data_IF_368044364008
#
_entry.id   IF_368044364008
#
_cell.length_a   1.000
_cell.length_b   1.000
_cell.length_c   1.000
_cell.angle_alpha   90.00
_cell.angle_beta   90.00
_cell.angle_gamma   90.00
#
_symmetry.space_group_name_H-M   'P 1'
#
loop_
_entity.id
_entity.type
_entity.pdbx_description
1 polymer ?
#
# COMPACT_ATOMS: atom_id res chain seq x y z
N UNK A 1 76.55 -27.45 33.11
CA UNK A 1 74.68 -27.86 32.82
C UNK A 1 73.96 -26.62 32.38
N UNK A 2 74.15 -26.50 31.15
CA UNK A 2 73.04 -26.98 30.20
C UNK A 2 71.87 -24.90 30.82
N UNK A 3 71.83 -24.46 29.54
CA UNK A 3 70.95 -24.96 28.46
C UNK A 3 70.82 -23.12 27.76
N UNK A 4 70.80 -23.13 26.09
CA UNK A 4 69.97 -22.33 25.74
C UNK A 4 68.59 -21.49 25.73
N UNK A 5 68.61 -20.40 25.27
CA UNK A 5 67.89 -20.10 24.09
C UNK A 5 67.44 -18.55 24.18
N UNK A 6 67.23 -17.94 23.32
CA UNK A 6 66.40 -16.76 22.73
C UNK A 6 65.74 -16.97 22.08
N UNK A 7 64.50 -16.24 22.92
CA UNK A 7 63.31 -15.93 21.99
C UNK A 7 62.98 -14.47 21.59
N UNK A 8 62.79 -13.93 20.73
CA UNK A 8 61.83 -13.68 19.42
C UNK A 8 60.69 -12.98 19.90
N UNK A 9 60.83 -11.68 19.28
CA UNK A 9 59.40 -11.22 18.64
C UNK A 9 58.28 -10.87 18.80
N UNK A 10 57.66 -10.08 19.67
CA UNK A 10 56.22 -10.36 19.36
C UNK A 10 55.56 -8.53 19.03
N UNK A 11 55.55 -8.24 18.02
CA UNK A 11 55.12 -7.12 17.40
C UNK A 11 54.01 -6.85 18.17
N UNK A 12 53.06 -5.81 18.58
CA UNK A 12 52.14 -5.60 19.41
C UNK A 12 51.46 -5.27 18.36
N UNK A 13 50.50 -6.55 17.31
CA UNK A 13 49.44 -6.17 16.22
C UNK A 13 48.06 -5.75 17.14
N UNK A 14 48.43 -4.07 17.14
CA UNK A 14 47.08 -3.44 17.58
C UNK A 14 46.19 -3.76 15.48
N UNK A 15 45.18 -4.54 16.70
CA UNK A 15 43.84 -5.32 15.86
C UNK A 15 43.23 -3.88 16.10
N UNK A 16 43.07 -2.62 15.12
CA UNK A 16 41.74 -2.05 15.23
C UNK A 16 40.96 -2.76 14.47
N UNK A 17 39.91 -3.12 15.35
CA UNK A 17 38.88 -3.78 15.41
C UNK A 17 37.92 -2.80 14.74
N UNK A 18 38.04 -2.35 13.42
CA UNK A 18 37.06 -1.93 12.57
C UNK A 18 35.71 -2.54 12.56
N UNK A 19 34.65 -1.84 13.88
CA UNK A 19 33.53 -2.15 13.75
C UNK A 19 32.84 -1.64 12.63
N UNK A 20 32.75 -2.21 11.91
CA UNK A 20 31.89 -2.34 10.50
C UNK A 20 30.51 -2.29 11.07
N UNK A 21 30.24 -1.20 11.41
CA UNK A 21 28.72 -1.35 11.85
C UNK A 21 27.78 -1.68 10.70
N UNK A 22 27.41 -3.21 11.03
CA UNK A 22 26.60 -3.68 10.13
C UNK A 22 25.58 -2.28 9.51
N UNK A 23 25.53 -2.62 8.27
CA UNK A 23 24.14 -1.32 7.94
C UNK A 23 23.36 -2.36 7.62
N UNK A 24 22.77 -2.30 8.73
CA UNK A 24 21.07 -3.22 9.25
C UNK A 24 20.72 -2.47 7.73
N UNK A 25 20.35 -3.16 6.36
CA UNK A 25 20.56 -2.53 5.13
C UNK A 25 18.75 -1.87 5.22
N UNK A 26 18.86 -0.99 5.41
CA UNK A 26 17.13 -0.38 5.07
C UNK A 26 17.26 -0.57 3.98
N UNK A 27 15.72 -1.16 4.15
CA UNK A 27 15.31 -1.15 2.54
C UNK A 27 15.07 0.30 1.75
N UNK A 28 15.71 0.35 0.73
CA UNK A 28 16.18 1.45 -0.44
C UNK A 28 14.52 2.12 -0.95
N UNK A 29 14.01 3.23 -0.50
CA UNK A 29 13.16 3.88 -0.74
C UNK A 29 13.91 4.72 -2.40
N UNK A 30 12.65 5.25 -2.68
CA UNK A 30 13.35 6.34 -3.90
C UNK A 30 14.45 7.10 -3.59
N UNK A 31 14.29 8.10 -2.21
CA UNK A 31 15.09 8.70 -2.40
C UNK A 31 15.37 8.60 -0.87
N UNK A 32 16.63 9.31 0.03
CA UNK A 32 17.53 9.28 1.13
C UNK A 32 15.81 9.89 2.13
N UNK A 33 15.88 11.03 1.33
CA UNK A 33 14.68 12.06 2.39
C UNK A 33 13.82 11.39 2.91
N UNK A 34 13.33 10.29 2.10
CA UNK A 34 12.00 9.77 2.92
C UNK A 34 12.15 8.81 3.78
N UNK A 35 13.93 8.70 4.16
CA UNK A 35 13.64 8.18 5.57
C UNK A 35 13.68 9.17 6.58
N UNK A 36 13.40 10.41 6.18
CA UNK A 36 13.01 11.15 7.69
C UNK A 36 11.58 11.37 7.83
N UNK A 37 10.81 10.89 7.12
CA UNK A 37 9.18 10.83 7.24
C UNK A 37 8.63 9.47 7.45
N UNK A 38 7.91 9.56 8.66
CA UNK A 38 7.40 8.03 9.59
C UNK A 38 6.34 7.70 8.62
N UNK A 39 6.43 6.58 8.49
CA UNK A 39 6.13 5.46 7.62
C UNK A 39 4.17 6.08 8.03
N UNK A 40 3.44 6.26 9.07
CA UNK A 40 2.06 6.30 9.20
C UNK A 40 1.63 7.87 8.66
N UNK A 41 2.81 8.63 7.70
CA UNK A 41 2.42 9.50 7.07
C UNK A 41 3.21 9.36 5.17
N UNK A 42 3.63 8.61 5.50
CA UNK A 42 4.12 7.99 3.81
C UNK A 42 2.97 7.47 3.39
N UNK A 43 2.38 6.61 4.09
CA UNK A 43 1.75 5.53 3.38
C UNK A 43 -0.04 6.38 2.92
N UNK A 44 -0.39 7.23 3.86
CA UNK A 44 -1.19 8.13 3.33
C UNK A 44 -1.14 8.88 2.37
N UNK A 45 0.08 9.36 2.47
CA UNK A 45 0.40 10.40 1.34
C UNK A 45 0.52 9.54 -0.07
N UNK A 46 1.27 8.20 0.19
CA UNK A 46 1.46 7.44 -1.27
C UNK A 46 0.34 6.85 -1.67
N UNK A 47 -1.25 6.58 -0.67
CA UNK A 47 -2.43 6.55 -0.81
C UNK A 47 -2.97 7.70 -1.77
N UNK A 48 -3.21 8.91 -1.32
CA UNK A 48 -2.92 10.08 -2.22
C UNK A 48 -3.12 10.65 -3.45
N UNK A 49 -0.83 9.87 -3.82
CA UNK A 49 -0.35 10.30 -4.59
C UNK A 49 -1.18 9.64 -6.03
N UNK A 50 -1.77 7.85 -5.25
CA UNK A 50 -2.37 7.08 -6.13
C UNK A 50 -3.53 7.37 -6.43
N UNK A 51 -4.23 7.77 -5.61
CA UNK A 51 -5.33 8.10 -5.93
C UNK A 51 -5.57 9.32 -7.38
N UNK A 52 -4.86 10.11 -7.04
CA UNK A 52 -4.54 11.58 -8.18
C UNK A 52 -4.14 10.82 -9.44
N UNK A 53 -3.13 9.80 -9.10
CA UNK A 53 -2.40 9.30 -10.53
C UNK A 53 -4.22 8.39 -10.92
N UNK A 54 -4.80 7.57 -10.36
CA UNK A 54 -5.38 6.92 -10.77
C UNK A 54 -6.80 7.25 -11.24
N UNK A 55 -7.37 8.55 -10.68
CA UNK A 55 -8.27 9.44 -11.25
C UNK A 55 -7.52 9.88 -12.47
N UNK A 56 -6.50 10.77 -12.55
CA UNK A 56 -6.34 11.75 -13.67
C UNK A 56 -6.28 10.41 -14.92
N UNK A 57 -5.75 9.50 -14.44
CA UNK A 57 -5.16 8.49 -15.69
C UNK A 57 -6.69 7.97 -16.27
N UNK A 58 -7.86 7.16 -15.10
CA UNK A 58 -8.95 7.03 -15.70
C UNK A 58 -9.53 7.95 -16.70
N UNK A 59 -9.61 9.08 -16.25
CA UNK A 59 -10.41 10.24 -17.00
C UNK A 59 -9.74 10.20 -18.17
N UNK A 60 -8.22 10.30 -18.55
CA UNK A 60 -7.81 10.55 -20.12
C UNK A 60 -8.18 9.26 -20.60
N UNK A 61 -8.25 7.95 -19.95
CA UNK A 61 -8.80 6.88 -20.61
C UNK A 61 -10.18 7.00 -20.98
N UNK A 62 -11.31 7.38 -20.47
CA UNK A 62 -12.66 8.08 -20.64
C UNK A 62 -12.16 9.02 -21.59
N UNK A 63 -11.97 9.85 -21.43
CA UNK A 63 -12.27 10.78 -22.83
C UNK A 63 -11.17 10.09 -23.82
N UNK A 64 -10.11 9.48 -24.18
CA UNK A 64 -9.55 8.51 -25.63
C UNK A 64 -10.36 7.61 -26.09
N UNK A 65 -11.13 7.18 -25.08
CA UNK A 65 -12.27 6.00 -25.70
C UNK A 65 -13.58 6.13 -25.55
N UNK A 66 -14.28 7.30 -25.19
CA UNK A 66 -15.58 8.36 -25.62
C UNK A 66 -16.23 8.18 -27.02
N UNK A 67 -15.40 7.94 -28.10
CA UNK A 67 -15.69 7.73 -29.59
C UNK A 67 -16.07 6.67 -29.69
N UNK A 68 -15.70 5.72 -28.86
CA UNK A 68 -15.75 4.36 -29.15
C UNK A 68 -16.88 3.76 -28.69
N UNK A 69 -18.06 3.19 -29.53
CA UNK A 69 -19.55 2.65 -29.10
C UNK A 69 -19.19 1.42 -28.19
N UNK A 70 -18.14 0.79 -28.37
CA UNK A 70 -18.67 -0.66 -28.21
C UNK A 70 -17.85 -0.59 -26.77
N UNK A 71 -17.29 0.13 -25.99
CA UNK A 71 -16.40 0.48 -24.82
C UNK A 71 -17.65 1.06 -24.13
N UNK A 72 -17.80 -0.01 -23.38
CA UNK A 72 -18.73 1.00 -21.82
C UNK A 72 -17.71 1.15 -20.75
N UNK A 73 -17.77 2.62 -20.18
CA UNK A 73 -17.32 3.33 -19.17
C UNK A 73 -16.70 1.62 -18.22
N UNK A 74 -17.52 0.92 -17.60
CA UNK A 74 -16.92 -0.61 -17.00
C UNK A 74 -16.21 -1.24 -17.50
N UNK A 75 -15.82 -1.46 -18.32
CA UNK A 75 -14.63 -2.17 -19.32
C UNK A 75 -13.12 -1.43 -19.40
N UNK A 76 -13.20 -0.05 -19.60
CA UNK A 76 -12.56 1.05 -19.06
C UNK A 76 -11.98 1.15 -17.89
N UNK A 77 -12.60 0.89 -16.89
CA UNK A 77 -12.35 1.06 -15.50
C UNK A 77 -11.70 -0.37 -14.94
N UNK A 78 -12.48 -1.42 -15.66
CA UNK A 78 -11.76 -2.62 -15.20
C UNK A 78 -10.32 -2.82 -15.86
N UNK A 79 -10.47 -2.44 -17.34
CA UNK A 79 -9.02 -2.63 -17.78
C UNK A 79 -7.91 -2.02 -17.32
N UNK A 80 -8.30 -0.21 -16.96
CA UNK A 80 -7.25 0.69 -16.73
C UNK A 80 -7.46 0.21 -15.09
N UNK A 81 -7.68 -0.36 -14.17
CA UNK A 81 -7.58 -0.97 -13.25
C UNK A 81 -6.37 -2.05 -12.93
N UNK A 82 -6.96 -3.23 -13.65
CA UNK A 82 -5.50 -4.17 -14.05
C UNK A 82 -4.84 -3.67 -14.26
N UNK A 83 -4.22 -2.91 -14.88
CA UNK A 83 -3.20 -2.23 -15.32
C UNK A 83 -2.25 -1.34 -14.46
N UNK A 84 -3.52 -0.82 -13.48
CA UNK A 84 -2.81 0.27 -12.32
C UNK A 84 -2.46 -0.36 -10.64
N UNK A 85 -3.18 -1.68 -11.07
CA UNK A 85 -2.77 -2.68 -9.75
C UNK A 85 -1.18 -2.67 -9.38
N UNK A 86 -0.18 -2.72 -10.41
CA UNK A 86 1.22 -3.16 -10.14
C UNK A 86 1.85 -1.72 -10.12
N UNK A 87 1.23 -0.78 -10.94
CA UNK A 87 2.26 0.74 -10.55
C UNK A 87 1.87 1.47 -9.23
N UNK A 88 0.32 1.27 -8.97
CA UNK A 88 0.29 1.42 -7.50
C UNK A 88 1.27 1.19 -6.84
N UNK A 89 1.19 -0.81 -6.67
CA UNK A 89 1.97 -1.50 -5.98
C UNK A 89 3.65 -1.02 -6.00
N UNK A 90 3.78 -0.26 -6.53
CA UNK A 90 5.37 -0.40 -6.91
C UNK A 90 5.85 1.49 -6.61
N UNK A 91 4.54 2.13 -6.67
CA UNK A 91 4.53 3.66 -6.31
C UNK A 91 4.39 3.48 -4.38
N UNK A 92 3.74 2.06 -3.97
CA UNK A 92 3.52 2.34 -2.74
C UNK A 92 4.88 1.65 -1.99
N UNK A 93 5.98 0.35 -2.64
CA UNK A 93 7.04 0.09 -2.27
C UNK A 93 7.68 1.25 -2.11
N UNK A 94 8.22 2.01 -3.52
CA UNK A 94 8.97 3.11 -4.00
C UNK A 94 9.17 4.34 -2.72
N UNK A 95 7.87 4.14 -2.24
CA UNK A 95 7.74 5.69 -1.20
C UNK A 95 7.24 5.61 0.41
N UNK A 96 7.01 4.15 0.53
CA UNK A 96 7.08 3.67 1.71
C UNK A 96 7.92 2.58 2.53
N UNK A 97 7.78 1.22 1.78
CA UNK A 97 8.06 -0.20 2.39
C UNK A 97 9.57 -0.22 1.80
N UNK A 98 10.07 0.34 0.69
CA UNK A 98 11.23 0.20 -0.37
C UNK A 98 11.08 -0.90 -0.73
N UNK A 99 12.04 -1.04 -2.45
CA UNK A 99 11.75 -1.61 -3.03
C UNK A 99 12.22 -3.48 -2.78
N UNK A 100 11.34 -4.42 -3.24
CA UNK A 100 11.80 -5.93 -2.61
C UNK A 100 12.62 -6.45 -3.73
N UNK A 101 14.02 -6.12 -3.56
CA UNK A 101 15.08 -6.66 -4.19
C UNK A 101 15.01 -8.47 -4.45
N UNK A 102 14.71 -8.69 -5.51
CA UNK A 102 14.64 -10.33 -5.59
C UNK A 102 13.36 -10.83 -5.46
N UNK A 103 12.33 -10.52 -5.06
CA UNK A 103 11.39 -11.15 -4.57
C UNK A 103 10.13 -10.26 -4.72
N UNK A 104 9.94 -8.76 -5.77
CA UNK A 104 8.78 -8.21 -6.44
C UNK A 104 7.90 -8.75 -6.56
N UNK A 105 7.64 -10.22 -7.83
CA UNK A 105 6.89 -10.49 -8.38
C UNK A 105 5.73 -11.33 -7.11
N UNK A 106 6.66 -11.55 -6.17
CA UNK A 106 6.12 -13.06 -5.19
C UNK A 106 5.15 -11.53 -4.12
N UNK A 107 5.68 -10.79 -3.99
CA UNK A 107 5.08 -9.60 -3.02
C UNK A 107 3.86 -9.14 -4.29
N UNK A 108 4.28 -9.00 -4.79
CA UNK A 108 2.80 -7.98 -5.59
C UNK A 108 1.44 -9.37 -5.77
N UNK A 109 2.20 -10.05 -6.05
CA UNK A 109 0.87 -11.75 -6.12
C UNK A 109 0.54 -12.01 -4.54
N UNK A 110 1.35 -11.56 -3.37
CA UNK A 110 0.70 -12.31 -2.40
C UNK A 110 -0.35 -10.64 -1.88
N UNK A 111 -0.08 -9.84 -2.58
CA UNK A 111 -1.40 -8.26 -2.36
C UNK A 111 -1.99 -8.57 -2.95
N UNK A 112 -1.79 -8.90 -4.34
CA UNK A 112 -2.99 -8.78 -5.31
C UNK A 112 -4.09 -9.28 -4.97
N UNK A 113 -4.88 -10.55 -4.47
CA UNK A 113 -6.27 -10.69 -3.98
C UNK A 113 -6.37 -10.13 -3.25
N UNK A 114 -5.60 -8.99 -2.42
CA UNK A 114 -5.87 -8.05 -1.28
C UNK A 114 -6.67 -6.95 -2.21
N UNK A 115 -5.80 -6.35 -2.98
CA UNK A 115 -6.34 -5.25 -4.00
C UNK A 115 -7.59 -5.38 -4.91
N UNK A 116 -7.58 -6.83 -5.27
CA UNK A 116 -9.07 -7.05 -6.11
C UNK A 116 -10.17 -7.78 -5.25
N UNK A 117 -10.33 -7.77 -3.79
CA UNK A 117 -10.80 -8.10 -3.02
C UNK A 117 -12.01 -6.77 -2.81
N UNK A 118 -10.94 -6.05 -2.69
CA UNK A 118 -11.26 -4.49 -1.86
C UNK A 118 -12.33 -4.39 -3.25
N UNK A 119 -11.16 -4.07 -4.36
CA UNK A 119 -12.45 -3.52 -5.49
C UNK A 119 -13.16 -4.41 -5.79
N UNK A 120 -13.53 -5.45 -5.65
CA UNK A 120 -15.17 -6.37 -5.77
C UNK A 120 -15.99 -5.98 -4.50
N UNK A 121 -15.07 -5.41 -3.58
CA UNK A 121 -16.48 -5.19 -2.30
C UNK A 121 -16.98 -3.85 -2.60
N UNK A 122 -16.06 -3.00 -2.89
CA UNK A 122 -16.58 -1.58 -3.50
C UNK A 122 -17.36 -1.60 -4.22
N UNK A 123 -17.18 -2.07 -5.65
CA UNK A 123 -17.90 -2.56 -6.56
C UNK A 123 -19.66 -2.81 -6.11
N UNK A 124 -19.30 -4.34 -4.92
CA UNK A 124 -20.77 -4.20 -4.27
C UNK A 124 -21.46 -3.45 -3.21
N UNK A 125 -20.29 -2.87 -2.51
CA UNK A 125 -20.76 -1.54 -2.03
C UNK A 125 -21.56 -0.25 -2.33
N UNK A 126 -20.93 -0.03 -3.78
CA UNK A 126 -21.39 1.10 -4.45
C UNK A 126 -22.36 0.40 -5.06
N UNK A 127 -23.09 -0.11 -5.37
CA UNK A 127 -24.36 -1.02 -5.85
C UNK A 127 -24.99 -0.87 -4.77
N UNK A 128 -24.88 -1.65 -4.13
CA UNK A 128 -25.72 -1.69 -3.27
C UNK A 128 -26.24 -0.07 -2.26
N UNK A 129 -25.19 0.60 -2.20
CA UNK A 129 -25.67 2.31 -1.77
C UNK A 129 -26.45 2.74 -2.83
N UNK A 130 -26.17 2.76 -3.77
CA UNK A 130 -27.07 3.06 -4.91
C UNK A 130 -28.37 2.11 -5.17
N UNK A 131 -28.64 1.07 -4.77
CA UNK A 131 -30.02 0.48 -4.72
C UNK A 131 -30.79 1.00 -3.69
N UNK A 132 -30.14 1.71 -2.46
CA UNK A 132 -30.92 1.75 -1.38
C UNK A 132 -30.96 3.40 -1.53
N UNK A 133 -30.60 4.17 -2.34
CA UNK A 133 -30.63 5.44 -2.63
C UNK A 133 -30.03 6.47 -1.45
N UNK A 134 -28.92 5.63 -0.81
CA UNK A 134 -27.99 6.38 0.14
C UNK A 134 -28.10 7.82 0.81
N UNK A 135 -27.74 8.20 -0.72
CA UNK A 135 -27.76 10.46 -0.82
C UNK A 135 -29.14 10.73 -0.32
N UNK A 136 -30.32 10.23 -1.57
CA UNK A 136 -31.26 10.91 -0.79
C UNK A 136 -31.87 10.83 0.89
N UNK A 137 -31.38 9.22 1.52
CA UNK A 137 -31.67 9.33 3.19
C UNK A 137 -31.24 10.09 3.64
N UNK A 138 -29.64 10.05 3.42
CA UNK A 138 -28.61 11.31 4.09
C UNK A 138 -28.99 12.65 3.74
N UNK A 139 -29.58 13.00 2.44
CA UNK A 139 -29.72 14.79 2.51
C UNK A 139 -30.85 14.80 2.85
N UNK A 140 -32.10 13.34 3.17
CA UNK A 140 -33.06 13.87 3.80
C UNK A 140 -33.17 14.05 5.59
N UNK A 141 -31.85 13.44 6.36
CA UNK A 141 -31.80 13.32 7.41
C UNK A 141 -30.91 14.48 7.83
N UNK A 142 -30.02 15.25 6.91
CA UNK A 142 -29.29 16.64 7.04
C UNK A 142 -30.51 17.68 6.72
N UNK A 143 -31.79 17.87 6.33
CA UNK A 143 -32.82 18.58 6.10
C UNK A 143 -33.90 18.13 7.44
N UNK A 144 -33.70 16.97 7.82
CA UNK A 144 -34.47 16.83 9.14
C UNK A 144 -34.03 17.83 10.50
N UNK A 145 -32.58 17.93 10.47
CA UNK A 145 -31.58 18.06 12.04
C UNK A 145 -31.10 19.47 11.68
N UNK A 146 -32.11 20.26 9.97
CA UNK A 146 -31.63 21.93 10.19
C UNK A 146 -30.21 22.46 10.04
N UNK A 147 -29.76 20.90 9.53
CA UNK A 147 -28.00 21.34 8.81
C UNK A 147 -27.98 21.97 7.91
N UNK A 148 -28.83 21.83 6.80
CA UNK A 148 -28.74 21.95 5.81
C UNK A 148 -30.06 22.79 5.43
N UNK A 149 -30.40 23.91 4.61
CA UNK A 149 -31.89 24.85 4.41
C UNK A 149 -32.16 24.64 2.89
N UNK A 150 -31.11 24.09 1.90
CA UNK A 150 -31.44 23.55 0.85
C UNK A 150 -30.71 22.54 0.37
N UNK A 151 -30.93 21.65 -0.59
CA UNK A 151 -30.30 20.36 -1.07
C UNK A 151 -30.36 21.20 -2.55
N UNK A 152 -29.26 22.10 -2.66
CA UNK A 152 -28.97 22.31 -4.50
C UNK A 152 -28.56 20.76 -4.50
N UNK A 153 -29.36 20.32 -5.79
CA UNK A 153 -29.76 18.93 -6.96
C UNK A 153 -28.55 19.47 -7.98
N UNK A 154 -27.24 19.24 -7.03
CA UNK A 154 -26.12 19.04 -7.96
C UNK A 154 -26.09 17.31 -7.85
N UNK A 155 -26.31 17.06 -8.90
CA UNK A 155 -26.15 15.28 -9.11
C UNK A 155 -24.46 15.09 -8.72
N UNK A 156 -23.36 15.99 -8.98
CA UNK A 156 -21.84 15.50 -8.31
C UNK A 156 -22.06 15.76 -6.91
N UNK A 157 -23.33 16.48 -6.05
CA UNK A 157 -22.70 16.06 -4.86
C UNK A 157 -23.09 14.69 -4.31
N UNK A 158 -24.58 13.91 -4.95
CA UNK A 158 -25.52 12.88 -5.05
C UNK A 158 -24.21 11.39 -4.96
N UNK A 159 -23.25 11.63 -5.60
CA UNK A 159 -22.15 10.30 -5.28
C UNK A 159 -20.72 10.60 -4.16
N UNK A 160 -21.07 11.67 -3.55
CA UNK A 160 -19.87 12.21 -2.47
C UNK A 160 -19.92 10.93 -1.23
N UNK A 161 -20.99 11.13 -1.06
CA UNK A 161 -21.52 10.33 0.38
C UNK A 161 -21.44 8.96 0.29
N UNK A 162 -21.71 8.11 -0.65
CA UNK A 162 -21.42 6.77 -0.92
C UNK A 162 -19.88 6.57 -1.31
N UNK A 163 -19.06 7.70 -2.13
CA UNK A 163 -17.83 7.54 -2.33
C UNK A 163 -17.39 7.68 -0.99
N UNK A 164 -17.39 8.33 -0.45
CA UNK A 164 -17.27 8.39 0.73
C UNK A 164 -17.01 7.20 1.99
N UNK A 165 -18.30 6.70 1.90
CA UNK A 165 -18.48 5.55 2.80
C UNK A 165 -18.03 4.12 2.27
N UNK A 166 -17.92 4.44 0.80
CA UNK A 166 -17.43 2.95 0.35
C UNK A 166 -15.66 2.94 0.51
N UNK A 167 -14.92 4.42 0.32
CA UNK A 167 -13.98 4.52 0.74
C UNK A 167 -12.70 4.20 1.96
N UNK A 168 -13.93 4.24 3.35
CA UNK A 168 -14.20 4.35 4.13
C UNK A 168 -14.43 1.89 4.81
N UNK A 169 -15.30 1.74 4.14
CA UNK A 169 -15.17 0.06 4.04
C UNK A 169 -14.14 -0.60 3.49
N UNK A 170 -13.90 -0.33 1.99
CA UNK A 170 -12.74 -0.68 1.25
C UNK A 170 -11.17 -0.10 1.60
N UNK A 171 -11.07 0.77 2.64
CA UNK A 171 -10.10 1.04 3.42
C UNK A 171 -9.76 0.28 4.45
N UNK A 172 -10.82 -0.01 5.66
CA UNK A 172 -10.88 -0.33 6.47
C UNK A 172 -10.66 -2.37 6.24
N UNK A 173 -11.27 -3.04 5.37
CA UNK A 173 -11.04 -4.05 4.49
C UNK A 173 -9.19 -4.30 4.27
N UNK A 174 -9.26 -3.16 3.06
CA UNK A 174 -7.79 -3.60 2.63
C UNK A 174 -6.64 -3.92 4.16
N UNK A 175 -6.89 -2.91 4.98
CA UNK A 175 -5.96 -2.95 6.25
C UNK A 175 -6.02 -4.01 7.16
N UNK A 176 -7.46 -4.66 7.20
CA UNK A 176 -7.60 -6.23 7.92
C UNK A 176 -6.79 -7.29 7.33
N UNK A 177 -6.78 -7.30 5.98
CA UNK A 177 -6.73 -8.24 5.47
C UNK A 177 -4.74 -7.80 5.10
N UNK A 178 -4.33 -7.01 5.38
CA UNK A 178 -2.99 -6.72 4.76
C UNK A 178 -2.71 -7.05 6.45
N UNK A 179 -3.29 -6.83 7.20
CA UNK A 179 -2.49 -7.13 8.62
C UNK A 179 -2.77 -8.58 8.58
N UNK A 180 -3.32 -9.28 8.92
CA UNK A 180 -3.77 -10.50 7.87
C UNK A 180 -2.55 -11.57 7.22
N UNK A 181 -2.49 -10.99 6.29
CA UNK A 181 -1.64 -11.69 5.41
C UNK A 181 0.14 -11.46 5.56
N UNK A 182 0.32 -10.61 6.12
CA UNK A 182 1.65 -10.44 6.80
C UNK A 182 1.95 -10.84 8.12
N UNK A 183 1.08 -10.55 9.17
CA UNK A 183 0.98 -11.50 10.68
C UNK A 183 1.81 -12.38 10.32
N UNK A 184 1.22 -13.49 9.41
CA UNK A 184 1.69 -15.16 9.18
C UNK A 184 3.25 -14.87 9.33
N UNK A 185 4.24 -14.05 8.39
CA UNK A 185 5.29 -14.19 8.20
C UNK A 185 5.93 -14.04 9.45
N UNK A 186 6.09 -13.73 10.78
CA UNK A 186 6.71 -13.43 12.10
C UNK A 186 6.96 -14.62 12.81
N UNK A 187 6.15 -15.70 12.86
CA UNK A 187 6.32 -16.56 13.71
C UNK A 187 6.64 -17.86 13.43
N UNK A 188 7.37 -18.00 12.14
CA UNK A 188 7.97 -19.27 11.18
C UNK A 188 9.48 -19.01 11.93
N UNK A 189 10.56 -18.32 11.67
CA UNK A 189 11.64 -17.99 11.80
C UNK A 189 12.62 -18.34 13.44
N UNK A 190 11.47 -18.42 14.33
CA UNK A 190 12.06 -18.56 15.48
C UNK A 190 12.73 -19.90 15.80
N UNK A 191 12.18 -21.19 14.95
CA UNK A 191 11.98 -22.49 15.66
C UNK A 191 13.01 -23.61 14.36
N UNK A 192 13.75 -22.95 13.37
CA UNK A 192 14.31 -23.67 13.05
C UNK A 192 15.98 -23.41 13.29
N UNK A 193 16.58 -22.75 13.79
CA UNK A 193 17.93 -22.39 14.48
C UNK A 193 18.19 -23.30 15.85
N UNK A 194 17.46 -23.33 16.48
CA UNK A 194 17.56 -24.33 17.76
C UNK A 194 17.87 -25.58 17.68
N UNK A 195 17.62 -26.20 17.06
CA UNK A 195 17.54 -27.72 16.85
C UNK A 195 18.93 -28.67 15.72
N UNK A 196 20.28 -27.52 15.88
CA UNK A 196 21.56 -27.94 15.05
C UNK A 196 22.58 -28.03 15.73
N UNK A 197 22.50 -28.17 17.03
CA UNK A 197 23.67 -28.13 18.60
C UNK A 197 23.12 -29.16 18.94
N UNK A 198 22.58 -30.67 18.71
CA UNK A 198 23.11 -31.67 19.60
C UNK A 198 23.49 -32.96 18.93
#
# INVERSE_FOLDING_TARGET
>A
MAIDVVGSSSQEMTNTTTTTTSNTDKPRLLHDSLHAIPQGIRFPLAGAIGNVLFLTGFNACVTAFESTPSVTASHIYAGFFCCFIPVSHALTCLLVFGWPTGHYVSSLAANAPIGLTAMALGTVATGYFDSIHLEHKIDQFLLENGIVSQPEPDEERSEFYSSLVVMVITGIWSFVLSVYVNSSSSTTTATKDDKKEL
#
